data_IF_481054489041
#
_entry.id   IF_481054489041
#
_cell.length_a   1.000
_cell.length_b   1.000
_cell.length_c   1.000
_cell.angle_alpha   90.00
_cell.angle_beta   90.00
_cell.angle_gamma   90.00
#
_symmetry.space_group_name_H-M   'P 1'
#
loop_
_entity.id
_entity.type
_entity.pdbx_description
1 polymer ?
#
# COMPACT_ATOMS: atom_id res chain seq x y z
N UNK A 1 4.46 30.94 -0.18
CA UNK A 1 4.34 30.39 -0.90
C UNK A 1 3.88 28.56 -0.53
N UNK A 2 2.61 28.57 -1.46
CA UNK A 2 2.25 26.72 -0.93
C UNK A 2 1.62 26.04 -1.86
N UNK A 3 2.74 25.84 -2.15
CA UNK A 3 2.56 24.44 -3.61
C UNK A 3 4.08 23.73 -3.66
N UNK A 4 3.91 23.86 -2.61
CA UNK A 4 5.96 22.74 -2.87
C UNK A 4 5.10 21.61 -1.82
N UNK A 5 5.83 20.55 -2.28
CA UNK A 5 6.10 19.37 -1.59
C UNK A 5 5.56 18.03 -2.41
N UNK A 6 4.96 16.98 -2.28
CA UNK A 6 4.73 15.68 -2.52
C UNK A 6 3.00 15.73 -3.39
N UNK A 7 2.73 15.09 -4.33
CA UNK A 7 1.51 14.83 -4.64
C UNK A 7 1.29 13.26 -4.95
N UNK A 8 0.57 12.75 -5.19
CA UNK A 8 0.53 11.45 -5.94
C UNK A 8 -0.95 10.76 -5.67
N UNK A 9 -0.93 9.74 -6.56
CA UNK A 9 -1.82 8.87 -5.68
C UNK A 9 -1.64 7.39 -5.28
N UNK A 10 -2.48 6.62 -4.24
CA UNK A 10 -2.26 5.99 -3.63
C UNK A 10 -3.21 4.70 -4.45
N UNK A 11 -2.97 3.72 -5.18
CA UNK A 11 -3.16 2.63 -5.92
C UNK A 11 -3.54 1.21 -5.50
N UNK A 12 -4.62 0.61 -5.50
CA UNK A 12 -4.63 -0.82 -5.74
C UNK A 12 -3.36 -1.52 -6.36
N UNK A 13 -2.57 -2.08 -6.34
CA UNK A 13 -1.48 -2.46 -7.35
C UNK A 13 -2.26 -3.69 -8.69
N UNK A 14 -2.83 -4.34 -7.94
CA UNK A 14 -3.95 -5.28 -8.81
C UNK A 14 -4.78 -4.92 -9.84
N UNK A 15 -5.38 -3.58 -9.17
CA UNK A 15 -7.27 -3.07 -9.97
C UNK A 15 -6.90 -2.08 -10.48
N UNK A 16 -5.32 -0.96 -10.14
CA UNK A 16 -5.31 0.03 -10.16
C UNK A 16 -6.67 1.25 -9.87
N UNK A 17 -7.28 1.06 -9.11
CA UNK A 17 -8.14 1.92 -8.54
C UNK A 17 -7.55 2.66 -7.51
N UNK A 18 -8.09 3.85 -7.31
CA UNK A 18 -7.49 4.59 -6.22
C UNK A 18 -7.91 3.94 -4.78
N UNK A 19 -7.13 4.15 -3.93
CA UNK A 19 -7.64 3.56 -2.11
C UNK A 19 -8.00 5.12 -1.33
N UNK A 20 -9.09 5.25 -1.32
CA UNK A 20 -9.39 6.42 -0.06
C UNK A 20 -9.18 6.17 0.90
N UNK A 21 -8.66 6.86 2.06
CA UNK A 21 -8.34 7.26 3.48
C UNK A 21 -7.05 6.16 3.97
N UNK A 22 -6.44 6.03 2.78
CA UNK A 22 -5.06 5.36 2.92
C UNK A 22 -4.42 6.87 3.28
N UNK A 23 -3.44 6.12 4.39
CA UNK A 23 -2.27 7.45 5.24
C UNK A 23 -0.93 7.49 4.89
N UNK A 24 -0.80 8.77 4.38
CA UNK A 24 0.80 8.75 4.30
C UNK A 24 1.67 9.30 5.44
N UNK A 25 2.61 8.85 5.97
CA UNK A 25 3.23 8.94 6.43
C UNK A 25 4.83 9.52 6.42
N UNK A 26 5.13 10.09 6.45
CA UNK A 26 6.83 11.04 6.30
C UNK A 26 7.29 10.41 7.95
N UNK A 27 8.50 10.04 7.54
CA UNK A 27 9.43 9.89 8.22
C UNK A 27 9.88 10.92 9.10
N UNK A 28 10.36 10.73 10.44
CA UNK A 28 10.88 11.59 11.09
C UNK A 28 9.76 13.10 11.13
N UNK A 29 8.13 13.22 10.64
CA UNK A 29 7.60 14.17 11.33
C UNK A 29 5.76 13.43 11.12
N UNK A 30 6.08 13.99 12.77
CA UNK A 30 5.00 13.35 13.51
C UNK A 30 3.65 14.31 13.07
N UNK A 31 2.91 14.00 11.73
CA UNK A 31 1.81 14.27 11.24
C UNK A 31 1.56 13.73 9.69
N UNK A 32 0.51 12.81 10.01
CA UNK A 32 0.10 12.07 8.66
C UNK A 32 -0.97 12.85 7.70
N UNK A 33 -1.03 12.49 6.95
CA UNK A 33 -2.16 12.52 6.06
C UNK A 33 -3.01 11.82 5.21
N UNK A 34 -4.26 11.85 5.01
CA UNK A 34 -5.09 10.81 4.30
C UNK A 34 -5.35 11.13 2.60
N UNK A 35 -5.49 10.34 1.94
CA UNK A 35 -5.81 10.50 0.27
C UNK A 35 -7.00 10.38 0.52
N UNK A 36 -7.48 11.25 -0.52
CA UNK A 36 -8.98 11.58 -0.84
C UNK A 36 -9.71 10.36 -1.88
N UNK A 37 -11.04 10.69 -1.92
CA UNK A 37 -11.48 9.18 -2.73
C UNK A 37 -11.10 8.70 -3.84
N UNK A 38 -10.36 9.41 -4.56
CA UNK A 38 -9.25 8.59 -5.68
C UNK A 38 -8.41 8.32 -5.57
N UNK A 39 -8.37 8.50 -4.25
CA UNK A 39 -6.98 8.18 -3.73
C UNK A 39 -5.63 8.93 -3.74
N UNK A 40 -6.06 10.35 -4.42
CA UNK A 40 -5.34 11.70 -4.36
C UNK A 40 -4.68 12.13 -3.10
N UNK A 41 -3.20 12.77 -3.07
CA UNK A 41 -3.14 12.81 -1.88
C UNK A 41 -1.98 14.19 -1.91
N UNK A 42 -1.82 15.41 -1.33
CA UNK A 42 -0.98 16.26 -1.24
C UNK A 42 -0.37 16.54 0.01
N UNK A 43 1.19 16.57 0.26
CA UNK A 43 1.94 16.67 1.93
C UNK A 43 2.52 18.11 1.16
N UNK A 44 2.84 19.06 1.59
CA UNK A 44 3.11 20.10 1.74
C UNK A 44 4.36 19.70 2.83
N UNK A 45 5.80 20.36 2.17
CA UNK A 45 7.01 19.82 2.62
C UNK A 45 8.30 20.88 2.08
N UNK A 46 9.31 21.02 3.32
CA UNK A 46 10.57 21.78 2.44
C UNK A 46 11.35 20.96 1.11
N UNK A 47 12.21 21.56 0.60
CA UNK A 47 13.10 20.88 0.04
C UNK A 47 13.97 19.77 1.01
N UNK A 48 13.95 18.50 0.29
CA UNK A 48 14.68 17.38 1.01
C UNK A 48 14.05 16.31 0.07
N UNK A 49 14.88 14.95 0.65
CA UNK A 49 14.78 13.46 0.66
C UNK A 49 13.96 13.40 2.00
N UNK A 50 12.91 12.47 1.49
CA UNK A 50 12.06 11.85 3.06
C UNK A 50 11.77 10.23 2.34
N UNK A 51 12.03 9.59 3.39
CA UNK A 51 11.33 8.27 3.32
C UNK A 51 9.87 8.16 3.55
N UNK A 52 8.92 7.90 2.45
CA UNK A 52 7.16 8.29 2.63
C UNK A 52 6.35 7.02 2.52
N UNK A 53 5.65 6.52 3.95
CA UNK A 53 4.91 5.51 3.61
C UNK A 53 3.40 5.52 3.53
N UNK A 54 2.80 5.13 2.55
CA UNK A 54 1.74 4.82 2.35
C UNK A 54 0.89 3.46 3.30
N UNK A 55 0.52 3.48 3.71
CA UNK A 55 -0.61 2.63 4.38
C UNK A 55 -2.02 2.73 4.30
N UNK A 56 -2.60 1.29 4.35
CA UNK A 56 -4.13 1.61 4.43
C UNK A 56 -4.44 0.25 4.95
N UNK A 57 -5.74 -0.02 5.11
CA UNK A 57 -6.36 -0.79 6.07
C UNK A 57 -6.55 -2.11 4.81
N UNK A 58 -6.72 -3.51 5.63
CA UNK A 58 -6.12 -4.53 4.56
C UNK A 58 -4.96 -4.50 3.31
N UNK A 59 -4.14 -3.44 3.51
CA UNK A 59 -3.05 -3.47 2.23
C UNK A 59 -1.65 -3.74 3.30
N UNK A 60 -0.71 -4.44 2.74
CA UNK A 60 0.44 -4.31 2.91
C UNK A 60 1.40 -2.82 2.79
N UNK A 61 1.87 -2.07 3.59
CA UNK A 61 2.23 -1.10 3.46
C UNK A 61 3.63 -0.85 2.68
N UNK A 62 3.84 0.46 1.76
CA UNK A 62 4.79 0.51 1.03
C UNK A 62 5.65 1.95 1.58
N UNK A 63 6.88 1.40 1.39
CA UNK A 63 7.75 2.72 1.88
C UNK A 63 8.73 3.07 0.29
N UNK A 64 8.82 4.15 0.09
CA UNK A 64 10.04 5.06 -1.54
C UNK A 64 9.94 6.19 -0.47
N UNK A 65 11.52 6.17 -1.22
CA UNK A 65 12.18 7.88 -0.96
C UNK A 65 12.09 8.55 -2.22
N UNK A 66 10.73 9.89 -1.88
CA UNK A 66 10.37 10.84 -2.48
C UNK A 66 11.34 12.13 -1.89
N UNK A 67 11.90 12.79 -3.10
CA UNK A 67 12.42 13.93 -3.18
C UNK A 67 11.48 15.31 -3.71
N UNK A 68 11.95 16.48 -2.76
CA UNK A 68 11.61 17.55 -3.33
C UNK A 68 12.17 18.69 -3.13
N UNK A 69 12.32 19.00 -4.51
CA UNK A 69 13.06 20.03 -5.47
C UNK A 69 12.67 21.35 -4.56
N UNK A 70 13.53 22.51 -5.04
CA UNK A 70 13.25 24.15 -5.12
C UNK A 70 12.24 24.67 -5.68
N UNK A 71 11.80 24.22 -6.66
CA UNK A 71 11.07 24.04 -7.77
C UNK A 71 9.27 24.55 -6.76
N UNK A 72 8.60 25.38 -7.37
CA UNK A 72 7.26 26.01 -6.88
C UNK A 72 6.10 24.98 -7.21
N UNK A 73 6.46 23.89 -7.43
CA UNK A 73 6.00 22.51 -7.80
C UNK A 73 6.14 21.28 -7.30
N UNK A 74 4.90 20.88 -6.94
CA UNK A 74 4.89 19.36 -5.73
C UNK A 74 5.26 18.41 -7.02
N UNK A 75 6.71 17.81 -6.25
CA UNK A 75 7.00 16.33 -6.93
C UNK A 75 6.25 15.26 -7.15
N UNK A 76 6.02 14.55 -8.13
CA UNK A 76 5.03 13.01 -8.04
C UNK A 76 6.07 12.07 -7.17
N UNK A 77 4.72 11.52 -6.67
CA UNK A 77 5.19 10.02 -5.45
C UNK A 77 4.54 9.43 -4.97
N UNK A 78 3.95 8.52 -6.35
CA UNK A 78 2.93 7.33 -6.51
C UNK A 78 2.87 6.45 -5.89
N UNK A 79 1.74 5.49 -5.26
CA UNK A 79 2.21 4.41 -4.39
C UNK A 79 0.77 3.40 -5.33
N UNK A 80 1.88 2.41 -4.85
CA UNK A 80 0.85 1.06 -5.47
C UNK A 80 1.10 0.02 -4.37
N UNK A 81 -0.23 -0.46 -4.02
CA UNK A 81 -0.33 -1.13 -2.56
C UNK A 81 -1.08 -2.44 -3.17
N UNK A 82 -0.41 -3.23 -2.35
CA UNK A 82 -1.09 -4.93 -2.33
C UNK A 82 -2.10 -5.19 -1.30
N UNK A 83 -3.25 -5.60 -1.24
CA UNK A 83 -4.11 -6.56 -0.45
C UNK A 83 -3.17 -7.39 0.04
N UNK A 84 -3.48 -7.26 1.78
CA UNK A 84 -3.38 -8.79 2.16
C UNK A 84 -3.93 -10.29 2.09
N UNK A 85 -3.40 -11.64 2.36
CA UNK A 85 -3.92 -12.67 1.90
C UNK A 85 -5.31 -12.79 2.07
N UNK A 86 -5.49 -11.57 3.78
CA UNK A 86 -6.98 -11.88 4.31
C UNK A 86 -7.86 -10.83 3.63
N UNK A 87 -7.34 -10.00 3.59
CA UNK A 87 -8.14 -8.96 2.90
C UNK A 87 -8.65 -9.83 1.28
N UNK A 88 -7.93 -10.31 0.64
CA UNK A 88 -8.09 -11.08 -1.07
C UNK A 88 -8.86 -12.49 -0.66
N UNK A 89 -9.08 -12.58 0.62
CA UNK A 89 -9.87 -13.40 0.71
C UNK A 89 -11.20 -13.25 1.26
N UNK A 90 -11.23 -12.39 2.20
CA UNK A 90 -12.46 -11.87 2.38
C UNK A 90 -12.82 -11.07 1.30
N UNK A 91 -12.84 -10.42 0.17
CA UNK A 91 -13.17 -10.28 -1.03
C UNK A 91 -13.92 -11.36 -2.22
N UNK A 92 -12.81 -11.91 -2.22
CA UNK A 92 -13.24 -13.55 -2.68
C UNK A 92 -14.65 -13.96 -2.25
N UNK A 93 -14.59 -13.88 -0.83
CA UNK A 93 -15.66 -14.90 -0.23
C UNK A 93 -17.40 -14.12 0.09
N UNK A 94 -16.99 -12.57 -0.10
CA UNK A 94 -18.25 -11.77 -0.65
C UNK A 94 -18.38 -11.48 -1.89
N UNK A 95 -17.79 -11.87 -2.87
CA UNK A 95 -18.29 -11.85 -3.91
C UNK A 95 -18.46 -13.62 -4.68
N UNK A 96 -18.48 -13.89 -3.95
CA UNK A 96 -18.95 -15.80 -3.96
C UNK A 96 -18.11 -15.97 -5.40
N UNK A 97 -16.74 -15.73 -5.38
CA UNK A 97 -15.81 -15.94 -6.12
C UNK A 97 -15.03 -17.19 -5.75
N UNK A 98 -14.96 -18.13 -6.79
CA UNK A 98 -14.14 -19.38 -6.03
C UNK A 98 -11.92 -18.93 -5.74
N UNK A 99 -11.47 -19.48 -4.83
CA UNK A 99 -10.30 -19.23 -4.61
C UNK A 99 -9.76 -19.46 -5.49
N UNK A 100 -8.50 -18.29 -6.43
CA UNK A 100 -7.35 -18.29 -7.09
C UNK A 100 -6.70 -19.51 -6.92
N UNK A 101 -6.36 -20.24 -8.23
CA UNK A 101 -5.78 -21.16 -8.67
C UNK A 101 -4.22 -20.89 -7.87
N UNK A 102 -3.26 -20.14 -7.69
CA UNK A 102 -2.46 -20.00 -7.07
C UNK A 102 -2.23 -20.08 -5.91
N UNK A 103 -3.82 -19.57 -5.09
CA UNK A 103 -3.82 -19.35 -3.17
C UNK A 103 -4.17 -21.04 -3.06
N UNK A 104 -4.67 -21.57 -3.71
CA UNK A 104 -5.09 -23.26 -3.30
C UNK A 104 -3.50 -24.37 -3.46
N UNK A 105 -2.66 -23.71 -4.49
CA UNK A 105 -1.60 -24.27 -4.54
C UNK A 105 -0.94 -23.91 -3.31
N UNK A 106 -0.69 -22.33 -3.11
CA UNK A 106 0.10 -21.95 -1.58
C UNK A 106 -0.49 -22.83 -0.64
N UNK A 107 -2.12 -22.61 -0.41
CA UNK A 107 -2.38 -23.26 0.71
C UNK A 107 -2.44 -24.78 1.27
N UNK A 108 -1.76 -25.79 -0.38
CA UNK A 108 -1.87 -27.11 -0.68
C UNK A 108 -0.33 -27.38 -0.28
N UNK A 109 0.61 -26.30 -0.93
CA UNK A 109 2.22 -26.31 0.26
C UNK A 109 2.18 -25.62 1.53
N UNK A 110 1.75 -25.10 2.12
CA UNK A 110 1.60 -25.10 3.65
C UNK A 110 1.10 -26.13 4.59
N UNK A 111 0.35 -26.40 3.79
CA UNK A 111 -0.48 -27.84 4.63
C UNK A 111 0.49 -28.98 4.74
N UNK A 112 1.61 -29.35 3.48
CA UNK A 112 1.95 -30.12 3.04
C UNK A 112 3.06 -29.90 4.01
N UNK A 113 3.90 -28.76 4.23
CA UNK A 113 4.71 -28.88 4.91
C UNK A 113 4.69 -28.68 6.44
N UNK A 114 3.52 -28.41 6.77
CA UNK A 114 2.93 -28.51 8.42
C UNK A 114 3.08 -30.21 8.60
N UNK A 115 1.90 -31.04 7.97
CA UNK A 115 2.03 -32.41 7.88
C UNK A 115 3.71 -32.52 7.96
N UNK A 116 4.65 -33.15 7.13
CA UNK A 116 6.72 -32.59 6.57
C UNK A 116 6.99 -32.77 8.55
N UNK A 117 6.42 -31.31 9.18
CA UNK A 117 7.03 -31.09 10.71
C UNK A 117 6.46 -31.59 11.44
N UNK A 118 5.68 -32.00 11.37
CA UNK A 118 4.32 -33.38 12.70
C UNK A 118 5.01 -34.37 12.44
N UNK A 119 5.77 -35.28 11.53
CA UNK A 119 6.07 -36.53 11.61
C UNK A 119 6.99 -36.51 12.60
N UNK A 120 6.90 -37.43 13.80
CA UNK A 120 7.90 -38.26 14.44
C UNK A 120 9.23 -38.62 13.47
N UNK A 121 10.36 -38.84 14.67
CA UNK A 121 11.67 -38.99 13.42
C UNK A 121 11.44 -40.52 13.84
#
# INVERSE_FOLDING_TARGET
>A
QVHRGIKGIVRDKDTNQGISEAVIVVDGINHDIRTAVDGDYWRLLNPGEYEVTAKAEGYHPSTKSCRVTYEDRPTICDFYISKTPKQRLKELRANGKKLPKELLLRLRQLRNRKLKSKSPK
#
